data_IF_022747004977
#
_entry.id   IF_022747004977
#
_cell.length_a   1.000
_cell.length_b   1.000
_cell.length_c   1.000
_cell.angle_alpha   90.00
_cell.angle_beta   90.00
_cell.angle_gamma   90.00
#
_symmetry.space_group_name_H-M   'P 1'
#
loop_
_entity.id
_entity.type
_entity.pdbx_description
1 polymer ?
#
# COMPACT_ATOMS: atom_id res chain seq x y z
N UNK A 1 59.61 -31.79 -47.48
CA UNK A 1 58.69 -30.83 -47.63
C UNK A 1 57.39 -30.13 -46.99
N UNK A 2 56.70 -30.77 -46.09
CA UNK A 2 55.77 -30.87 -45.79
C UNK A 2 54.75 -29.56 -44.64
N UNK A 3 54.45 -28.68 -45.31
CA UNK A 3 54.18 -27.35 -44.65
C UNK A 3 52.87 -27.97 -43.36
N UNK A 4 52.96 -27.99 -42.16
CA UNK A 4 52.11 -27.67 -41.19
C UNK A 4 50.83 -26.78 -40.91
N UNK A 5 49.74 -26.39 -41.30
CA UNK A 5 49.34 -24.94 -41.37
C UNK A 5 48.35 -25.44 -39.94
N UNK A 6 49.11 -24.78 -38.93
CA UNK A 6 48.35 -24.65 -37.38
C UNK A 6 47.12 -23.88 -37.49
N UNK A 7 45.76 -24.34 -37.67
CA UNK A 7 44.55 -23.21 -37.17
C UNK A 7 44.58 -22.98 -35.28
N UNK A 8 44.61 -21.81 -35.29
CA UNK A 8 44.21 -21.34 -34.14
C UNK A 8 43.24 -20.97 -33.87
N UNK A 9 42.30 -21.82 -32.96
CA UNK A 9 41.02 -21.48 -32.30
C UNK A 9 40.93 -20.21 -31.59
N UNK A 10 40.20 -19.14 -31.99
CA UNK A 10 40.01 -18.13 -30.68
C UNK A 10 38.88 -18.26 -30.07
N UNK A 11 38.76 -18.62 -29.34
CA UNK A 11 37.38 -18.54 -28.53
C UNK A 11 37.34 -17.66 -27.60
N UNK A 12 36.03 -16.77 -28.23
CA UNK A 12 35.60 -15.67 -27.61
C UNK A 12 34.35 -15.51 -26.69
N UNK A 13 35.29 -15.80 -25.62
CA UNK A 13 34.38 -15.55 -23.90
C UNK A 13 33.29 -14.43 -24.38
N UNK A 14 31.88 -14.71 -24.41
CA UNK A 14 30.63 -14.16 -24.28
C UNK A 14 30.63 -13.61 -22.01
N UNK A 15 30.97 -12.20 -22.35
CA UNK A 15 30.72 -12.31 -20.75
C UNK A 15 29.60 -11.92 -20.73
N UNK A 16 28.43 -12.61 -20.59
CA UNK A 16 26.90 -12.29 -20.13
C UNK A 16 26.85 -11.11 -18.86
N UNK A 17 26.83 -10.04 -18.74
CA UNK A 17 27.21 -8.82 -17.99
C UNK A 17 25.30 -9.37 -17.38
N UNK A 18 24.96 -9.71 -16.25
CA UNK A 18 23.72 -10.19 -15.63
C UNK A 18 23.80 -8.48 -14.86
N UNK A 19 22.57 -7.56 -15.46
CA UNK A 19 22.32 -6.46 -15.33
C UNK A 19 21.22 -6.80 -14.12
N UNK A 20 22.14 -6.30 -13.00
CA UNK A 20 21.24 -6.39 -11.50
C UNK A 20 20.56 -5.02 -11.69
N UNK A 21 19.17 -4.92 -12.64
CA UNK A 21 18.11 -3.87 -12.06
C UNK A 21 18.17 -3.93 -10.72
N UNK A 22 18.88 -2.36 -10.03
CA UNK A 22 18.68 -1.95 -8.86
C UNK A 22 17.06 -1.65 -8.89
N UNK A 23 16.53 -1.98 -7.72
CA UNK A 23 15.56 -1.43 -7.38
C UNK A 23 15.21 -0.03 -7.10
N UNK A 24 14.75 0.66 -7.59
CA UNK A 24 14.72 1.77 -7.54
C UNK A 24 13.46 2.51 -6.69
N UNK A 25 13.62 3.03 -5.21
CA UNK A 25 12.80 3.74 -4.78
C UNK A 25 12.92 5.31 -5.24
N UNK A 26 11.99 5.55 -5.99
CA UNK A 26 11.83 7.09 -6.31
C UNK A 26 10.99 7.86 -5.96
N UNK A 27 10.70 9.03 -5.53
CA UNK A 27 9.80 10.31 -5.51
C UNK A 27 8.96 10.71 -6.46
N UNK A 28 7.87 10.81 -6.86
CA UNK A 28 7.44 10.64 -7.53
C UNK A 28 5.92 12.23 -6.98
N UNK A 29 5.97 13.27 -7.87
CA UNK A 29 5.51 14.04 -7.82
C UNK A 29 4.40 14.89 -9.16
N UNK A 30 3.15 14.34 -8.42
CA UNK A 30 1.76 14.79 -9.82
C UNK A 30 1.26 16.12 -9.62
N UNK A 31 0.87 16.94 -9.73
CA UNK A 31 0.10 18.30 -10.23
C UNK A 31 -1.40 17.49 -9.32
N UNK A 32 -1.99 17.68 -8.07
CA UNK A 32 -2.78 17.68 -7.65
C UNK A 32 -4.16 18.52 -7.67
N UNK A 33 -4.74 18.93 -7.01
CA UNK A 33 -5.81 20.03 -6.63
C UNK A 33 -5.32 21.55 -7.26
N UNK A 34 -5.47 22.74 -7.88
CA UNK A 34 -5.27 23.89 -8.29
C UNK A 34 -4.57 24.34 -7.04
N UNK A 35 -3.25 24.46 -7.80
CA UNK A 35 -2.32 25.55 -6.92
C UNK A 35 -1.19 24.01 -5.39
N UNK A 36 -1.79 22.59 -5.68
CA UNK A 36 -1.47 21.60 -4.62
C UNK A 36 -0.70 20.54 -6.04
N UNK A 37 0.28 20.27 -4.96
CA UNK A 37 1.20 18.99 -5.29
C UNK A 37 0.91 17.58 -4.03
N UNK A 38 0.53 16.06 -5.28
CA UNK A 38 0.87 15.44 -4.51
C UNK A 38 1.69 14.23 -4.86
N UNK A 39 3.02 13.84 -3.50
CA UNK A 39 3.99 13.15 -3.97
C UNK A 39 3.43 11.57 -3.56
N UNK A 40 4.53 10.60 -3.87
CA UNK A 40 4.25 9.54 -3.45
C UNK A 40 5.60 8.30 -3.62
N UNK A 41 5.94 7.86 -2.61
CA UNK A 41 7.33 6.46 -2.82
C UNK A 41 6.65 5.91 -3.64
N UNK A 42 7.17 5.44 -5.13
CA UNK A 42 7.03 4.21 -6.16
C UNK A 42 8.73 3.22 -6.22
N UNK A 43 7.70 2.23 -5.87
CA UNK A 43 8.63 1.11 -6.10
C UNK A 43 8.26 0.28 -6.91
N UNK A 44 8.81 -0.24 -7.49
CA UNK A 44 8.79 -1.27 -8.61
C UNK A 44 9.94 -2.35 -9.09
N UNK A 45 9.50 -3.37 -9.88
CA UNK A 45 10.85 -4.04 -10.84
C UNK A 45 10.37 -4.32 -11.81
N UNK A 46 11.26 -4.54 -12.61
CA UNK A 46 11.09 -4.92 -14.31
C UNK A 46 10.86 -6.57 -14.49
N UNK A 47 10.01 -7.05 -15.00
CA UNK A 47 9.11 -6.38 -16.48
C UNK A 47 7.66 -5.12 -15.77
N UNK A 48 7.09 -4.83 -15.90
CA UNK A 48 5.87 -3.79 -15.37
C UNK A 48 5.00 -4.86 -15.02
N UNK A 49 4.80 -4.25 -13.76
CA UNK A 49 3.67 -5.19 -12.79
C UNK A 49 1.89 -5.25 -13.14
N UNK A 50 1.43 -6.39 -12.47
CA UNK A 50 -0.10 -6.84 -13.08
C UNK A 50 -0.12 -6.11 -12.42
N UNK A 51 -0.29 -5.57 -10.95
CA UNK A 51 -1.08 -4.60 -10.14
C UNK A 51 0.06 -3.70 -9.51
N UNK A 52 -0.32 -2.59 -8.93
CA UNK A 52 -0.17 -1.08 -7.99
C UNK A 52 -0.69 -1.44 -6.77
N UNK A 53 -0.20 -1.11 -5.59
CA UNK A 53 -0.59 -1.05 -4.52
C UNK A 53 -0.64 0.43 -3.95
N UNK A 54 -1.60 1.08 -3.92
CA UNK A 54 -1.76 2.50 -3.43
C UNK A 54 -1.77 2.22 -2.42
N UNK A 55 -1.00 2.91 -0.92
CA UNK A 55 -1.11 2.62 0.13
C UNK A 55 -1.19 4.24 0.96
N UNK A 56 -2.25 4.39 2.00
CA UNK A 56 -2.62 5.10 2.61
C UNK A 56 -1.90 4.53 3.88
N UNK A 57 -0.73 4.96 4.91
CA UNK A 57 -0.63 5.09 6.06
C UNK A 57 -1.40 5.83 7.43
N UNK A 58 -1.44 4.66 8.38
CA UNK A 58 -2.11 5.65 9.43
C UNK A 58 -1.77 6.79 10.07
N UNK A 59 -2.35 7.29 11.38
CA UNK A 59 -1.91 8.49 11.89
C UNK A 59 -2.39 10.01 10.68
N UNK A 60 -1.45 10.77 10.99
CA UNK A 60 -1.59 11.85 9.97
C UNK A 60 -0.77 11.35 8.40
N UNK A 61 -0.85 10.48 8.00
CA UNK A 61 -0.15 10.12 6.94
C UNK A 61 0.86 10.97 6.25
N UNK A 62 1.86 11.36 7.04
CA UNK A 62 2.58 12.29 7.04
C UNK A 62 3.97 11.45 7.13
N UNK A 63 4.69 11.04 5.67
CA UNK A 63 5.78 10.70 5.21
C UNK A 63 6.80 11.21 4.97
N UNK A 64 6.60 12.82 4.88
CA UNK A 64 8.00 13.25 4.34
C UNK A 64 8.81 13.18 3.62
N UNK A 65 8.53 12.47 2.55
CA UNK A 65 9.05 12.11 1.47
C UNK A 65 10.12 13.35 1.15
N UNK A 66 12.06 12.69 1.01
CA UNK A 66 12.81 13.37 0.35
C UNK A 66 13.97 12.54 -0.01
N UNK A 67 14.74 13.02 -0.59
CA UNK A 67 15.68 13.11 -1.33
C UNK A 67 16.95 13.03 -0.68
N UNK A 68 17.88 12.19 0.34
CA UNK A 68 19.24 12.85 0.85
C UNK A 68 20.58 11.76 0.11
N UNK A 69 21.49 12.41 -0.64
CA UNK A 69 21.99 11.94 -1.60
C UNK A 69 21.59 10.80 -2.60
N UNK A 70 21.79 9.15 -2.87
CA UNK A 70 21.25 8.38 -3.83
C UNK A 70 20.27 8.27 -2.90
N UNK A 71 19.48 8.34 -1.87
CA UNK A 71 18.58 7.45 -0.88
C UNK A 71 17.28 8.45 -0.70
N UNK A 72 16.08 7.47 -0.75
CA UNK A 72 15.08 8.64 -0.26
C UNK A 72 14.57 8.04 1.07
N UNK A 73 14.94 8.92 1.83
CA UNK A 73 13.96 9.13 3.19
C UNK A 73 12.65 9.90 3.31
N UNK A 74 12.22 8.82 4.51
CA UNK A 74 10.90 9.52 5.32
C UNK A 74 10.54 9.05 6.45
N UNK A 75 9.71 9.21 7.52
CA UNK A 75 9.08 9.54 8.59
C UNK A 75 8.11 8.33 8.47
N UNK A 76 7.41 7.95 9.54
CA UNK A 76 6.35 7.09 9.71
C UNK A 76 7.13 5.19 9.28
N UNK A 77 8.58 4.82 9.77
CA UNK A 77 8.89 3.75 8.78
C UNK A 77 8.23 2.11 10.21
N UNK A 78 7.50 2.77 10.97
CA UNK A 78 6.86 1.77 12.05
C UNK A 78 5.59 1.29 11.69
N UNK A 79 4.77 2.11 11.02
CA UNK A 79 3.62 1.71 10.24
C UNK A 79 3.71 0.63 9.50
N UNK A 80 2.23 -0.04 9.90
CA UNK A 80 2.84 -1.18 8.82
C UNK A 80 2.87 -1.29 7.66
N UNK A 81 2.48 -0.80 6.17
CA UNK A 81 2.53 -0.49 5.29
C UNK A 81 3.78 0.24 4.65
N UNK A 82 4.16 1.24 5.36
CA UNK A 82 5.40 1.48 5.41
C UNK A 82 6.65 0.53 5.84
N UNK A 83 6.57 -0.14 6.70
CA UNK A 83 7.66 -1.07 6.55
C UNK A 83 7.87 -2.35 5.96
N UNK A 84 6.30 -2.72 5.57
CA UNK A 84 5.67 -4.43 4.67
C UNK A 84 6.21 -3.92 3.20
N UNK A 85 6.38 -2.23 2.99
CA UNK A 85 6.36 -2.54 1.46
C UNK A 85 7.29 -3.09 0.77
N UNK A 86 8.14 -3.29 0.93
CA UNK A 86 9.30 -4.47 0.33
C UNK A 86 8.65 -5.77 0.20
N UNK A 87 7.57 -6.16 1.07
CA UNK A 87 7.27 -7.23 1.09
C UNK A 87 6.21 -7.60 -0.12
N UNK A 88 5.60 -6.09 0.02
CA UNK A 88 4.11 -6.33 -1.46
C UNK A 88 5.05 -6.12 -2.39
N UNK A 89 6.16 -5.27 -2.81
CA UNK A 89 7.09 -5.26 -3.63
C UNK A 89 7.64 -7.00 -4.36
N UNK A 90 7.21 -6.89 -5.87
CA UNK A 90 7.89 -7.99 -6.92
C UNK A 90 8.19 -7.57 -7.76
N UNK A 91 7.92 -8.91 -8.93
CA UNK A 91 8.09 -9.27 -9.89
C UNK A 91 6.43 -8.55 -10.83
N UNK A 92 5.32 -8.67 -9.53
CA UNK A 92 3.59 -8.29 -10.08
C UNK A 92 3.61 -7.43 -9.54
N UNK A 93 3.47 -7.34 -8.25
CA UNK A 93 3.35 -5.93 -7.70
C UNK A 93 4.41 -4.95 -7.61
N UNK A 94 3.95 -3.49 -8.08
CA UNK A 94 4.36 -2.07 -7.45
C UNK A 94 4.02 -2.00 -6.54
N UNK A 95 4.35 -0.53 -5.58
CA UNK A 95 4.07 -0.23 -4.55
C UNK A 95 4.24 1.08 -4.78
N UNK A 96 2.80 1.54 -4.43
CA UNK A 96 2.57 3.54 -4.30
C UNK A 96 2.22 3.72 -3.04
N UNK A 97 3.52 4.47 -1.69
CA UNK A 97 3.20 5.13 -0.63
C UNK A 97 2.68 6.15 -1.02
N UNK A 98 1.72 7.10 -0.37
CA UNK A 98 0.99 8.31 -1.00
C UNK A 98 1.68 9.04 0.63
N UNK A 99 2.18 10.14 0.24
CA UNK A 99 2.98 11.21 1.54
C UNK A 99 1.28 12.48 1.62
N UNK A 100 0.95 13.04 2.34
CA UNK A 100 0.77 14.28 2.75
C UNK A 100 0.99 14.75 1.62
N UNK A 101 -0.44 15.66 0.60
CA UNK A 101 -0.33 16.35 0.01
C UNK A 101 0.44 17.59 0.36
N UNK A 102 1.32 19.20 -0.64
CA UNK A 102 1.56 20.05 -0.27
C UNK A 102 1.62 21.12 0.95
N UNK A 103 -0.28 20.91 0.83
CA UNK A 103 -1.14 21.97 1.87
C UNK A 103 -0.88 21.22 3.40
N UNK A 104 -0.68 19.96 3.29
CA UNK A 104 -1.05 19.31 4.54
C UNK A 104 0.41 19.07 5.52
N UNK A 105 1.37 18.98 4.94
CA UNK A 105 2.95 18.54 5.35
C UNK A 105 3.52 19.51 6.32
N UNK A 106 2.33 20.51 7.23
CA UNK A 106 2.72 20.74 8.18
C UNK A 106 2.43 20.07 9.68
N UNK A 107 1.24 19.31 9.24
CA UNK A 107 0.28 18.62 10.25
C UNK A 107 -0.28 17.33 9.94
N UNK A 108 -0.12 17.20 8.56
CA UNK A 108 -0.90 15.87 8.13
C UNK A 108 -2.22 15.80 8.02
N UNK A 109 -2.44 14.76 7.47
CA UNK A 109 -3.97 14.93 6.71
C UNK A 109 -4.71 14.31 7.96
N UNK A 110 -5.80 15.03 8.49
CA UNK A 110 -6.92 14.84 9.50
C UNK A 110 -7.73 14.09 8.71
N UNK A 111 -9.01 13.78 9.51
CA UNK A 111 -10.13 12.72 9.36
C UNK A 111 -10.77 13.40 8.49
N UNK A 112 -11.01 15.05 8.27
CA UNK A 112 -11.82 15.68 7.89
C UNK A 112 -11.31 15.60 6.28
N UNK A 113 -10.08 15.82 6.10
CA UNK A 113 -9.20 16.15 5.11
C UNK A 113 -9.32 14.49 4.34
N UNK A 114 -8.89 13.32 4.90
CA UNK A 114 -9.08 12.07 4.22
C UNK A 114 -10.40 11.61 3.79
N UNK A 115 -11.57 12.28 3.99
CA UNK A 115 -13.06 11.88 3.58
C UNK A 115 -13.42 13.08 3.02
N UNK A 116 -12.67 13.90 2.33
CA UNK A 116 -12.95 15.26 1.71
C UNK A 116 -13.01 14.81 0.10
N UNK A 117 -13.57 16.00 -0.39
CA UNK A 117 -13.44 16.07 -2.04
C UNK A 117 -11.88 16.36 -2.67
N UNK A 118 -10.88 17.28 -1.77
CA UNK A 118 -9.61 17.44 -1.93
C UNK A 118 -9.13 16.25 -2.24
N UNK A 119 -8.67 15.50 -1.29
CA UNK A 119 -8.34 14.61 -1.09
C UNK A 119 -8.58 13.26 -2.07
N UNK A 120 -9.76 13.11 -2.45
CA UNK A 120 -10.03 12.36 -3.63
C UNK A 120 -9.60 12.85 -5.40
N UNK A 121 -9.49 14.08 -5.33
CA UNK A 121 -8.99 14.63 -6.01
C UNK A 121 -7.54 14.80 -6.50
N UNK A 122 -6.59 14.85 -5.27
CA UNK A 122 -5.33 14.86 -5.21
C UNK A 122 -4.40 13.25 -5.48
N UNK A 123 -5.75 12.37 -4.75
CA UNK A 123 -5.30 10.76 -5.33
C UNK A 123 -5.83 10.49 -6.62
N UNK A 124 -6.52 11.06 -7.58
CA UNK A 124 -7.23 10.83 -8.83
C UNK A 124 -6.08 10.95 -9.93
N UNK A 125 -5.05 11.97 -9.20
CA UNK A 125 -3.95 12.33 -9.97
C UNK A 125 -2.85 11.73 -9.84
N UNK A 126 -2.99 10.78 -8.90
CA UNK A 126 -1.88 9.78 -8.56
C UNK A 126 -2.56 8.72 -9.49
N UNK A 127 -3.76 8.50 -9.41
CA UNK A 127 -3.92 6.87 -10.20
C UNK A 127 -4.06 7.16 -11.35
N UNK A 128 -4.19 8.15 -12.21
CA UNK A 128 -4.01 8.85 -13.11
C UNK A 128 -2.58 8.95 -14.20
N UNK A 129 -1.61 9.35 -13.25
CA UNK A 129 -0.21 8.73 -13.45
C UNK A 129 0.22 7.37 -13.32
N UNK A 130 -0.44 6.69 -12.61
CA UNK A 130 0.09 5.26 -12.49
C UNK A 130 -0.25 4.47 -13.01
N UNK A 131 -1.40 5.35 -13.87
CA UNK A 131 -2.18 4.01 -14.94
C UNK A 131 -1.26 4.39 -16.33
N UNK A 132 -0.93 5.58 -16.48
CA UNK A 132 -0.11 6.07 -17.70
C UNK A 132 1.75 5.39 -17.88
N UNK A 133 1.89 5.20 -16.46
CA UNK A 133 3.36 4.23 -16.26
C UNK A 133 3.11 2.80 -16.14
N UNK A 134 2.18 2.43 -16.12
CA UNK A 134 2.26 0.81 -15.79
C UNK A 134 0.49 0.76 -16.64
N UNK A 135 0.57 0.82 -18.13
CA UNK A 135 -0.76 0.86 -18.81
C UNK A 135 -0.97 -0.96 -18.42
N UNK A 136 -2.51 -1.56 -18.42
CA UNK A 136 -2.86 -2.49 -18.11
C UNK A 136 -2.45 -2.95 -16.41
N UNK A 137 -1.57 -2.52 -15.52
CA UNK A 137 -1.94 -2.85 -14.77
C UNK A 137 -3.62 -2.34 -14.01
N UNK A 138 -3.64 -3.27 -12.70
CA UNK A 138 -4.83 -3.26 -11.58
C UNK A 138 -4.18 -2.36 -10.57
N UNK A 139 -5.21 -1.37 -10.47
CA UNK A 139 -4.86 -0.24 -9.09
C UNK A 139 -5.69 -0.55 -8.09
N UNK A 140 -5.03 -0.79 -6.68
CA UNK A 140 -5.32 -1.01 -5.38
C UNK A 140 -5.13 -0.14 -4.48
N UNK A 141 -6.53 0.13 -4.18
CA UNK A 141 -5.82 1.43 -2.96
C UNK A 141 -6.49 0.42 -1.21
N UNK A 142 -4.72 0.57 -0.49
CA UNK A 142 -4.61 -0.06 0.67
C UNK A 142 -4.43 0.63 1.62
N UNK A 143 -5.55 0.88 2.84
CA UNK A 143 -5.42 1.74 3.81
C UNK A 143 -5.08 0.74 5.30
N UNK A 144 -4.75 1.48 6.22
CA UNK A 144 -3.95 1.12 7.67
C UNK A 144 -4.71 1.82 8.64
N UNK A 145 -5.10 1.76 9.38
CA UNK A 145 -5.99 2.47 10.85
C UNK A 145 -6.56 3.80 9.96
N UNK A 146 -5.80 4.86 10.48
CA UNK A 146 -6.67 6.02 9.41
C UNK A 146 -6.65 6.14 8.20
N UNK A 147 -5.94 5.49 7.80
CA UNK A 147 -5.48 5.84 6.13
C UNK A 147 -6.75 4.66 5.76
N UNK A 148 -7.51 3.91 6.60
CA UNK A 148 -8.70 3.42 5.94
C UNK A 148 -10.00 4.40 5.76
N UNK A 149 -9.82 5.52 6.10
CA UNK A 149 -10.61 6.55 5.66
C UNK A 149 -10.32 7.22 4.36
N UNK A 150 -8.93 6.87 4.10
CA UNK A 150 -8.74 7.89 2.79
C UNK A 150 -9.07 6.68 1.48
N UNK A 151 -8.72 5.32 1.79
CA UNK A 151 -8.46 4.26 0.98
C UNK A 151 -10.37 4.09 0.77
N UNK A 152 -11.35 3.95 1.49
CA UNK A 152 -12.80 4.07 1.60
C UNK A 152 -13.51 5.25 0.45
N UNK A 153 -13.34 6.21 1.31
CA UNK A 153 -13.85 7.37 0.25
C UNK A 153 -13.50 7.40 -1.19
N UNK A 154 -11.66 7.64 -1.19
CA UNK A 154 -11.47 7.83 -2.48
C UNK A 154 -12.09 6.19 -3.32
N UNK A 155 -11.78 5.45 -2.75
CA UNK A 155 -12.50 3.70 -3.05
C UNK A 155 -13.92 3.99 -3.63
N UNK A 156 -14.84 4.76 -2.90
CA UNK A 156 -16.12 4.72 -3.48
C UNK A 156 -16.53 5.93 -4.56
N UNK A 157 -15.29 7.15 -4.11
CA UNK A 157 -15.08 7.69 -5.48
C UNK A 157 -14.90 8.26 -6.39
N UNK A 158 -14.01 6.86 -6.78
CA UNK A 158 -13.06 6.85 -7.87
C UNK A 158 -13.17 5.60 -8.48
N UNK A 159 -14.58 4.63 -8.43
CA UNK A 159 -14.69 3.40 -8.25
C UNK A 159 -14.76 2.81 -9.51
N UNK A 160 -14.37 4.41 -10.62
CA UNK A 160 -14.20 3.48 -11.98
C UNK A 160 -12.52 3.14 -12.31
N UNK A 161 -12.09 3.97 -11.65
CA UNK A 161 -10.54 4.03 -11.93
C UNK A 161 -9.88 3.28 -11.11
N UNK A 162 -10.25 2.23 -10.06
CA UNK A 162 -9.61 1.30 -8.92
C UNK A 162 -9.98 -0.18 -9.10
N UNK A 163 -9.34 -1.56 -8.86
CA UNK A 163 -9.33 -2.62 -9.27
C UNK A 163 -9.60 -2.80 -8.05
N UNK A 164 -9.44 -2.43 -7.02
CA UNK A 164 -10.05 -3.16 -5.35
C UNK A 164 -9.49 -2.01 -4.28
N UNK A 165 -10.02 -2.74 -2.90
CA UNK A 165 -9.97 -1.67 -1.79
C UNK A 165 -9.72 -2.88 -0.65
N UNK A 166 -8.47 -2.44 -0.22
CA UNK A 166 -7.94 -3.40 1.06
C UNK A 166 -8.22 -2.48 2.48
N UNK A 167 -8.71 -2.54 3.06
CA UNK A 167 -9.10 -2.03 4.43
C UNK A 167 -8.35 -2.75 5.90
N UNK A 168 -7.44 -2.22 6.05
CA UNK A 168 -6.36 -3.19 7.44
C UNK A 168 -6.39 -2.19 8.51
N UNK A 169 -7.08 -3.26 9.44
CA UNK A 169 -7.32 -2.11 10.71
C UNK A 169 -7.98 -1.03 10.82
N UNK A 170 -9.53 -1.84 10.14
CA UNK A 170 -10.18 -0.24 9.99
C UNK A 170 -10.53 0.53 11.14
N UNK A 171 -10.52 1.62 10.92
CA UNK A 171 -11.17 3.30 11.96
C UNK A 171 -12.35 3.19 11.97
N UNK A 172 -13.17 2.12 12.67
CA UNK A 172 -15.12 2.24 12.66
C UNK A 172 -15.46 3.61 13.60
N UNK A 173 -14.34 3.38 14.22
CA UNK A 173 -14.85 4.90 15.75
C UNK A 173 -13.70 5.65 15.76
N UNK A 174 -14.19 7.04 14.91
CA UNK A 174 -12.85 8.55 15.14
C UNK A 174 -12.94 8.78 17.01
N UNK A 175 -12.10 9.34 17.32
CA UNK A 175 -11.70 9.81 18.68
C UNK A 175 -12.52 11.42 18.48
N UNK A 176 -12.60 11.81 19.86
CA UNK A 176 -13.58 12.97 20.31
C UNK A 176 -13.83 14.00 18.84
N UNK A 177 -13.24 14.21 17.68
CA UNK A 177 -13.52 14.86 17.04
C UNK A 177 -13.31 14.28 15.73
N UNK A 178 -12.97 12.86 15.40
CA UNK A 178 -12.97 12.56 14.60
C UNK A 178 -13.84 11.38 13.64
N UNK A 179 -13.47 11.30 12.69
CA UNK A 179 -14.74 10.62 11.67
C UNK A 179 -14.29 8.82 11.82
N UNK A 180 -15.13 8.04 11.64
CA UNK A 180 -14.82 6.81 11.57
C UNK A 180 -15.78 6.16 10.88
N UNK A 181 -15.59 5.33 10.01
CA UNK A 181 -16.25 4.16 9.09
C UNK A 181 -17.70 3.60 9.55
N UNK A 182 -17.88 3.88 11.01
CA UNK A 182 -19.17 3.12 11.01
C UNK A 182 -19.85 3.83 10.43
N UNK A 183 -21.20 3.19 9.90
CA UNK A 183 -22.06 3.47 9.21
C UNK A 183 -21.93 4.45 7.56
N UNK A 184 -20.42 3.92 7.51
CA UNK A 184 -20.20 4.13 6.00
C UNK A 184 -20.82 2.76 5.09
N UNK A 185 -21.56 3.29 3.63
CA UNK A 185 -21.68 2.29 3.21
C UNK A 185 -21.05 1.92 2.14
N UNK A 186 -20.22 0.80 2.56
CA UNK A 186 -19.16 -0.04 1.83
C UNK A 186 -19.95 -0.45 0.60
N UNK A 187 -21.13 -0.56 0.54
CA UNK A 187 -21.75 -0.89 -0.74
C UNK A 187 -21.44 -0.27 -1.88
N UNK A 188 -21.62 0.92 -1.28
CA UNK A 188 -21.23 2.56 -2.26
C UNK A 188 -20.01 2.16 -3.05
N UNK A 189 -18.87 1.87 -2.80
CA UNK A 189 -17.42 0.95 -3.57
C UNK A 189 -17.89 -0.01 -4.49
N UNK A 190 -17.43 0.31 -5.49
CA UNK A 190 -18.08 -0.31 -6.84
C UNK A 190 -17.15 -1.38 -7.37
N UNK A 191 -15.97 -1.20 -6.72
CA UNK A 191 -14.87 -2.50 -6.83
C UNK A 191 -14.93 -3.41 -5.74
N UNK A 192 -14.12 -4.48 -5.80
CA UNK A 192 -13.49 -5.38 -4.85
C UNK A 192 -13.29 -4.95 -3.48
N UNK A 193 -13.96 -5.01 -2.38
CA UNK A 193 -13.53 -4.79 -1.11
C UNK A 193 -13.10 -5.89 -0.77
N UNK A 194 -11.75 -5.75 0.33
CA UNK A 194 -11.45 -6.95 1.47
C UNK A 194 -10.81 -6.04 2.87
N UNK A 195 -11.36 -6.49 3.51
CA UNK A 195 -11.27 -6.84 5.28
C UNK A 195 -9.75 -7.30 5.83
N UNK A 196 -9.31 -7.06 6.22
CA UNK A 196 -8.16 -7.81 6.90
C UNK A 196 -8.15 -6.81 8.73
N UNK A 197 -8.45 -8.05 9.23
CA UNK A 197 -8.50 -7.35 11.14
C UNK A 197 -7.73 -8.58 11.90
N UNK A 198 -6.90 -8.01 13.09
CA UNK A 198 -6.08 -9.00 13.77
C UNK A 198 -7.42 -9.23 15.01
N UNK A 199 -7.81 -10.31 15.15
CA UNK A 199 -9.07 -10.70 16.18
C UNK A 199 -8.64 -10.53 17.72
N UNK A 200 -7.35 -9.95 17.52
CA UNK A 200 -7.12 -9.47 19.32
C UNK A 200 -6.94 -7.92 19.27
N UNK A 201 -6.72 -6.96 18.13
CA UNK A 201 -7.14 -5.93 17.93
C UNK A 201 -6.98 -4.77 19.30
N UNK A 202 -6.33 -4.40 20.17
CA UNK A 202 -7.14 -3.82 21.47
C UNK A 202 -7.31 -2.67 20.85
N UNK A 203 -7.11 -1.83 19.89
CA UNK A 203 -7.07 -0.55 19.47
C UNK A 203 -8.66 0.07 19.72
N UNK A 204 -9.30 0.61 20.98
CA UNK A 204 -10.74 0.77 20.90
C UNK A 204 -11.21 1.57 19.00
N UNK A 205 -10.90 2.28 18.47
CA UNK A 205 -11.43 2.68 17.10
C UNK A 205 -11.16 1.52 16.00
N UNK A 206 -10.61 0.46 16.29
CA UNK A 206 -10.52 -0.62 14.96
C UNK A 206 -11.09 -2.08 15.84
N UNK A 207 -12.16 -1.96 15.95
CA UNK A 207 -12.47 -3.46 17.27
C UNK A 207 -12.74 -4.41 15.81
N UNK A 208 -12.21 -5.69 16.38
CA UNK A 208 -12.30 -6.92 15.00
C UNK A 208 -13.71 -7.37 14.66
N UNK A 209 -14.54 -6.59 15.86
CA UNK A 209 -16.10 -7.51 15.91
C UNK A 209 -16.88 -6.63 14.67
N UNK A 210 -16.45 -5.67 14.86
CA UNK A 210 -17.14 -4.65 13.41
C UNK A 210 -16.73 -4.96 12.34
N UNK A 211 -15.53 -5.59 12.16
CA UNK A 211 -14.78 -5.99 10.77
C UNK A 211 -15.78 -7.18 10.22
N UNK A 212 -15.87 -7.88 12.01
CA UNK A 212 -16.92 -9.45 11.78
C UNK A 212 -17.83 -9.28 10.95
N UNK A 213 -18.36 -8.34 11.84
CA UNK A 213 -20.15 -7.89 11.25
C UNK A 213 -20.21 -7.67 9.53
N UNK A 214 -19.36 -7.40 9.34
CA UNK A 214 -19.24 -7.46 7.57
C UNK A 214 -19.02 -8.39 6.59
N UNK A 215 -18.30 -9.16 7.28
CA UNK A 215 -17.64 -10.41 6.85
C UNK A 215 -18.84 -11.63 5.75
N UNK A 216 -20.08 -11.00 6.87
CA UNK A 216 -21.36 -12.03 5.99
C UNK A 216 -21.80 -10.95 4.19
N UNK A 217 -20.77 -9.97 4.16
CA UNK A 217 -21.31 -9.03 3.14
C UNK A 217 -20.16 -8.92 2.12
N UNK A 218 -18.58 -8.92 3.03
CA UNK A 218 -17.31 -8.48 2.41
C UNK A 218 -16.35 -9.76 2.40
N UNK A 219 -15.23 -10.17 1.99
CA UNK A 219 -14.76 -11.24 2.55
C UNK A 219 -13.56 -10.72 3.61
N UNK A 220 -13.42 -10.84 4.52
CA UNK A 220 -12.25 -10.75 6.01
C UNK A 220 -11.26 -11.81 5.63
N UNK A 221 -9.98 -11.57 6.40
CA UNK A 221 -8.81 -12.34 6.34
C UNK A 221 -8.92 -11.57 7.54
N UNK A 222 -8.97 -12.99 8.80
CA UNK A 222 -8.47 -12.73 10.16
C UNK A 222 -7.34 -13.29 10.71
N UNK A 223 -6.27 -12.49 11.32
CA UNK A 223 -5.35 -12.26 11.54
C UNK A 223 -4.76 -12.91 13.01
N UNK A 224 -4.47 -13.65 13.83
CA UNK A 224 -4.28 -14.48 14.84
C UNK A 224 -2.87 -14.46 15.31
N UNK A 225 -2.35 -14.73 16.27
CA UNK A 225 -1.05 -14.64 16.93
C UNK A 225 -0.21 -13.68 16.77
N UNK A 226 1.16 -13.69 16.26
CA UNK A 226 2.36 -12.61 16.46
C UNK A 226 3.31 -12.75 17.44
N UNK A 227 3.81 -11.49 17.97
CA UNK A 227 4.81 -11.00 18.71
C UNK A 227 4.08 -10.43 20.20
N UNK A 228 4.36 -10.36 21.41
CA UNK A 228 3.97 -9.91 22.13
C UNK A 228 4.06 -8.05 21.73
N UNK A 229 2.85 -7.08 21.80
CA UNK A 229 3.19 -6.15 21.77
C UNK A 229 4.03 -5.19 22.31
N UNK A 230 4.67 -4.41 21.34
CA UNK A 230 5.96 -3.59 21.78
C UNK A 230 5.46 -2.00 21.79
N UNK A 231 4.41 -1.96 21.31
CA UNK A 231 3.57 -0.38 21.57
C UNK A 231 2.09 -0.39 21.86
N UNK A 232 1.83 0.95 22.29
CA UNK A 232 0.25 1.00 22.53
C UNK A 232 -0.73 -0.01 21.61
N UNK A 233 -1.90 -0.28 22.30
CA UNK A 233 -2.68 -0.76 21.26
C UNK A 233 -3.17 -0.33 19.93
N UNK A 234 -3.36 1.08 19.74
CA UNK A 234 -3.30 1.62 18.78
C UNK A 234 -2.01 1.94 17.53
N UNK A 235 -1.02 1.42 18.33
CA UNK A 235 0.30 1.37 17.37
C UNK A 235 0.89 0.76 16.77
N UNK A 236 1.67 1.04 15.93
CA UNK A 236 2.04 0.01 14.58
C UNK A 236 2.99 -1.80 15.32
N UNK A 237 3.28 -1.36 16.63
CA UNK A 237 4.40 -2.93 17.13
C UNK A 237 2.99 -3.62 17.81
N UNK A 238 1.96 -3.66 17.47
CA UNK A 238 0.85 -4.02 18.44
C UNK A 238 0.31 -5.16 17.41
N UNK A 239 -0.92 -5.92 18.09
CA UNK A 239 -1.64 -6.51 16.81
C UNK A 239 -2.53 -5.77 16.09
N UNK A 240 -2.26 -4.57 16.35
CA UNK A 240 -3.21 -3.70 15.47
C UNK A 240 -2.15 -3.14 14.17
N UNK A 241 -1.04 -3.40 14.23
CA UNK A 241 0.02 -3.03 13.11
C UNK A 241 0.47 -4.78 12.17
N UNK A 242 -0.26 -5.83 13.12
CA UNK A 242 -0.01 -7.34 12.93
C UNK A 242 1.71 -7.55 13.16
N UNK A 243 2.12 -6.99 13.96
CA UNK A 243 3.00 -7.20 14.77
C UNK A 243 3.63 -8.86 14.86
N UNK A 244 4.70 -8.94 14.00
CA UNK A 244 5.05 -10.74 13.81
C UNK A 244 4.46 -11.33 12.91
N UNK A 245 3.08 -11.19 12.31
CA UNK A 245 2.62 -11.54 11.39
C UNK A 245 2.63 -11.15 9.77
N UNK A 246 3.17 -9.82 10.11
CA UNK A 246 3.67 -9.12 8.64
C UNK A 246 3.56 -10.17 7.09
N UNK A 247 4.37 -11.00 7.01
CA UNK A 247 4.45 -11.53 5.84
C UNK A 247 3.66 -12.59 5.12
N UNK A 248 2.72 -12.71 6.50
CA UNK A 248 1.83 -14.13 6.50
C UNK A 248 0.31 -13.37 5.57
N UNK A 249 0.40 -12.46 6.41
CA UNK A 249 -1.08 -11.07 6.36
C UNK A 249 -0.78 -10.17 5.26
N UNK A 250 0.50 -9.52 4.43
CA UNK A 250 1.13 -9.28 3.50
C UNK A 250 0.70 -10.12 1.92
N UNK A 251 1.11 -11.46 2.38
CA UNK A 251 1.24 -12.43 1.54
C UNK A 251 -0.62 -12.84 1.19
N UNK A 252 -1.71 -12.64 2.14
CA UNK A 252 -2.62 -12.99 1.73
C UNK A 252 -3.60 -12.05 1.22
N UNK A 253 -3.09 -10.54 1.53
CA UNK A 253 -3.22 -9.39 0.50
C UNK A 253 -3.24 -9.24 -0.70
N UNK A 254 -1.97 -10.11 -0.97
CA UNK A 254 -1.50 -9.71 -2.47
C UNK A 254 -1.81 -11.16 -3.22
N UNK A 255 -2.02 -12.39 -2.54
CA UNK A 255 -2.94 -13.45 -3.25
C UNK A 255 -4.70 -12.84 -3.62
N UNK A 256 -4.88 -12.17 -2.90
CA UNK A 256 -6.72 -11.71 -3.33
C UNK A 256 -6.44 -9.97 -4.44
N UNK A 257 -5.60 -9.71 -4.39
CA UNK A 257 -5.34 -8.77 -5.18
C UNK A 257 -4.98 -9.24 -6.71
N UNK A 258 -3.88 -10.80 -6.90
CA UNK A 258 -3.84 -11.00 -7.88
C UNK A 258 -4.73 -11.73 -8.54
N UNK A 259 -6.07 -12.18 -7.46
CA UNK A 259 -7.07 -13.09 -8.02
C UNK A 259 -6.75 -14.63 -7.65
N UNK A 260 -5.84 -14.67 -6.68
CA UNK A 260 -5.41 -15.77 -6.31
C UNK A 260 -6.37 -16.48 -5.17
N UNK A 261 -6.09 -17.71 -5.06
CA UNK A 261 -6.95 -18.31 -3.65
C UNK A 261 -5.80 -17.58 -2.46
N UNK A 262 -6.79 -17.56 -1.79
CA UNK A 262 -5.86 -16.89 -0.54
C UNK A 262 -6.78 -17.36 1.16
N UNK A 263 -6.01 -17.76 2.28
CA UNK A 263 -6.94 -18.03 3.32
C UNK A 263 -7.27 -16.99 3.82
N UNK A 264 -8.54 -17.77 4.50
CA UNK A 264 -9.52 -16.55 5.04
C UNK A 264 -8.73 -16.28 6.64
N UNK A 265 -8.18 -17.29 7.30
CA UNK A 265 -7.12 -17.06 8.41
C UNK A 265 -6.17 -16.80 8.22
N UNK A 266 -5.04 -16.15 9.00
CA UNK A 266 -3.62 -16.33 9.32
C UNK A 266 -3.44 -16.40 10.60
N UNK A 267 -2.84 -17.73 11.27
CA UNK A 267 -2.09 -17.94 12.01
C UNK A 267 -0.84 -18.05 12.74
#
# INVERSE_FOLDING_TARGET
MTSMNSLRCTCVAILFAAAFSASAEEIVTVSGRKGETQSYLLMHNEPPPKAVAVMFPGGEGLLRLRTEGNSVKFSQGRNFLVRTRGMFRDAEVAVAIVDSPSDQQRAGMDDGFRTGRAHVEDIGAVVKDLRTRFPGAKIFLIGTSKGTLSAAYVGRSLSAGVDGVVLTSSVFYGGRSGIGLSGFDFGAIKAPLLFVHHVHDACRSCPYRDAEGLSRSFPLISVSGGKPAESDPCEPLAAHGYFGKEPETVKAMKDWMLGRPFPKTVD
#
